data_IF_050997167477
#
_entry.id   IF_050997167477
#
_cell.length_a   1.000
_cell.length_b   1.000
_cell.length_c   1.000
_cell.angle_alpha   90.00
_cell.angle_beta   90.00
_cell.angle_gamma   90.00
#
_symmetry.space_group_name_H-M   'P 1'
#
loop_
_entity.id
_entity.type
_entity.pdbx_description
1 polymer ?
#
# COMPACT_ATOMS: atom_id res chain seq x y z
N UNK A 1 -22.75 75.72 17.09
CA UNK A 1 -23.69 75.03 17.59
C UNK A 1 -24.25 73.48 17.76
N UNK A 2 -23.64 72.83 18.11
CA UNK A 2 -23.53 71.42 17.39
C UNK A 2 -24.13 70.68 18.55
N UNK A 3 -25.46 69.68 18.14
CA UNK A 3 -26.32 69.32 18.75
C UNK A 3 -25.81 67.88 18.88
N UNK A 4 -26.07 67.47 19.89
CA UNK A 4 -24.98 65.83 20.43
C UNK A 4 -26.38 65.02 20.35
N UNK A 5 -27.07 64.08 19.81
CA UNK A 5 -28.02 63.28 19.85
C UNK A 5 -27.78 61.98 20.72
N UNK A 6 -28.09 61.92 21.40
CA UNK A 6 -27.32 60.65 22.50
C UNK A 6 -28.73 59.29 21.54
N UNK A 7 -28.04 58.40 21.23
CA UNK A 7 -28.76 57.23 20.51
C UNK A 7 -28.60 56.09 21.75
N UNK A 8 -29.33 55.74 22.13
CA UNK A 8 -29.89 54.74 22.88
C UNK A 8 -29.28 53.76 21.94
N UNK A 9 -28.21 53.00 22.42
CA UNK A 9 -28.42 51.67 22.04
C UNK A 9 -28.87 50.09 22.46
N UNK A 10 -29.79 50.09 22.38
CA UNK A 10 -30.54 48.95 23.48
C UNK A 10 -29.98 47.73 22.82
N UNK A 11 -28.69 47.03 23.60
CA UNK A 11 -28.42 45.81 23.96
C UNK A 11 -29.22 44.53 24.05
N UNK A 12 -30.14 44.17 23.31
CA UNK A 12 -30.98 42.76 22.90
C UNK A 12 -29.80 41.43 23.15
N UNK A 13 -29.60 41.11 24.36
CA UNK A 13 -29.10 39.97 24.48
C UNK A 13 -30.05 39.04 24.26
N UNK A 14 -29.90 38.27 23.86
CA UNK A 14 -30.65 36.91 22.66
C UNK A 14 -29.62 36.06 23.89
N UNK A 15 -30.48 35.34 24.80
CA UNK A 15 -30.41 34.26 25.81
C UNK A 15 -30.22 33.02 24.83
N UNK A 16 -29.66 32.53 23.80
CA UNK A 16 -30.14 31.58 23.01
C UNK A 16 -30.14 30.23 23.69
N UNK A 17 -31.23 29.38 24.81
CA UNK A 17 -31.05 28.74 25.75
C UNK A 17 -30.69 27.11 24.44
N UNK A 18 -29.24 27.35 24.34
CA UNK A 18 -29.14 25.68 23.66
C UNK A 18 -29.30 24.33 24.59
N UNK A 19 -30.45 23.68 24.13
CA UNK A 19 -30.69 22.42 24.53
C UNK A 19 -30.28 21.84 24.14
N UNK A 20 -28.69 21.36 24.77
CA UNK A 20 -28.26 20.04 24.50
C UNK A 20 -29.13 19.02 24.77
N UNK A 21 -29.54 18.69 23.60
CA UNK A 21 -30.46 17.24 22.94
C UNK A 21 -28.67 16.12 23.08
N UNK A 22 -29.30 15.77 24.66
CA UNK A 22 -28.18 14.59 24.88
C UNK A 22 -28.85 13.27 23.66
N UNK A 23 -28.27 13.53 22.91
CA UNK A 23 -28.30 12.17 21.70
C UNK A 23 -28.02 10.89 22.08
N UNK A 24 -28.77 10.38 23.06
CA UNK A 24 -28.38 9.01 23.27
C UNK A 24 -28.30 8.13 22.42
N UNK A 25 -26.92 7.73 21.67
CA UNK A 25 -26.56 7.03 20.77
C UNK A 25 -26.11 5.72 21.53
N UNK A 26 -27.56 5.42 21.70
CA UNK A 26 -27.25 3.69 21.40
C UNK A 26 -26.58 2.87 20.68
N UNK A 27 -24.86 3.11 21.09
CA UNK A 27 -24.03 2.40 20.20
C UNK A 27 -24.30 1.13 20.81
N UNK A 28 -24.76 0.21 19.28
CA UNK A 28 -24.97 -1.37 19.67
C UNK A 28 -23.59 -2.02 20.38
N UNK A 29 -24.27 -2.43 21.17
CA UNK A 29 -23.00 -3.30 21.79
C UNK A 29 -22.07 -4.28 20.82
N UNK A 30 -20.64 -3.10 21.01
CA UNK A 30 -19.63 -3.49 19.62
C UNK A 30 -19.51 -4.79 20.83
N UNK A 31 -19.69 -5.82 20.68
CA UNK A 31 -18.83 -7.21 21.09
C UNK A 31 -17.44 -6.96 21.38
N UNK A 32 -17.52 -7.09 22.60
CA UNK A 32 -16.05 -6.83 23.19
C UNK A 32 -15.29 -8.23 22.78
N UNK A 33 -14.36 -7.68 21.11
CA UNK A 33 -14.26 -8.90 20.93
C UNK A 33 -12.73 -8.39 21.68
N UNK A 34 -12.33 -9.42 22.30
CA UNK A 34 -10.56 -9.48 22.17
C UNK A 34 -9.33 -9.50 21.22
N UNK A 35 -10.15 -8.62 20.95
CA UNK A 35 -8.71 -7.93 19.95
C UNK A 35 -7.32 -7.87 20.73
N UNK A 36 -6.37 -8.55 19.89
CA UNK A 36 -4.80 -8.36 20.70
C UNK A 36 -4.27 -7.54 19.58
N UNK A 37 -3.83 -6.53 20.10
CA UNK A 37 -2.56 -5.81 19.04
C UNK A 37 -1.36 -6.52 19.29
N UNK A 38 -1.00 -7.07 18.09
CA UNK A 38 0.04 -8.11 17.90
C UNK A 38 1.22 -7.54 17.32
N UNK A 39 1.59 -6.15 17.15
CA UNK A 39 2.10 -4.67 16.83
C UNK A 39 2.33 -5.13 15.42
N UNK A 40 3.86 -4.61 15.07
CA UNK A 40 4.61 -4.78 13.17
C UNK A 40 4.63 -6.31 13.05
N UNK A 41 3.37 -7.21 12.14
CA UNK A 41 3.33 -8.13 11.92
C UNK A 41 3.05 -8.90 10.69
N UNK A 42 3.96 -9.68 9.95
CA UNK A 42 3.36 -9.96 8.47
C UNK A 42 2.50 -10.74 8.69
N UNK A 43 1.04 -10.17 8.52
CA UNK A 43 -0.19 -10.94 8.44
C UNK A 43 -0.44 -11.29 6.98
N UNK A 44 -1.33 -12.78 6.90
CA UNK A 44 -1.82 -13.16 5.50
C UNK A 44 -0.78 -13.75 4.85
N UNK A 45 -0.24 -14.54 5.44
CA UNK A 45 0.60 -15.96 4.91
C UNK A 45 -0.02 -16.89 5.22
N UNK A 46 0.39 -18.13 4.52
CA UNK A 46 0.86 -18.44 3.28
C UNK A 46 0.23 -17.13 2.58
N UNK A 47 1.54 -16.53 1.57
CA UNK A 47 1.20 -16.39 -0.09
C UNK A 47 2.04 -16.88 -0.96
N UNK A 48 1.66 -16.89 -2.21
CA UNK A 48 2.23 -17.17 -3.34
C UNK A 48 3.35 -16.63 -3.65
N UNK A 49 4.60 -17.31 -3.90
CA UNK A 49 5.89 -16.70 -4.53
C UNK A 49 5.73 -16.33 -5.49
N UNK A 50 6.04 -15.39 -5.75
CA UNK A 50 6.24 -14.55 -6.98
C UNK A 50 7.63 -13.99 -7.92
N UNK A 51 7.96 -14.18 -8.79
CA UNK A 51 8.75 -13.69 -9.58
C UNK A 51 8.35 -12.51 -10.62
N UNK A 52 9.22 -11.68 -10.67
CA UNK A 52 8.83 -10.60 -10.92
C UNK A 52 9.85 -9.74 -11.93
N UNK A 53 9.61 -9.78 -13.18
CA UNK A 53 10.57 -9.65 -14.72
C UNK A 53 10.22 -8.09 -15.49
N UNK A 54 11.38 -7.83 -15.96
CA UNK A 54 11.19 -6.30 -16.09
C UNK A 54 12.51 -6.10 -17.07
N UNK A 55 12.67 -5.74 -18.28
CA UNK A 55 13.60 -5.38 -19.18
C UNK A 55 14.20 -3.94 -18.94
N UNK A 56 15.50 -4.50 -18.52
CA UNK A 56 17.02 -3.62 -17.99
C UNK A 56 17.61 -3.65 -18.67
N UNK A 57 18.26 -2.35 -19.77
CA UNK A 57 19.16 -2.75 -20.53
C UNK A 57 19.31 -3.54 -21.91
N UNK A 58 18.35 -3.79 -22.23
CA UNK A 58 17.48 -4.84 -23.29
C UNK A 58 17.87 -6.02 -22.93
N UNK A 59 17.67 -6.21 -21.69
CA UNK A 59 18.20 -7.12 -20.82
C UNK A 59 16.98 -7.64 -20.03
N UNK A 60 16.80 -8.82 -19.84
CA UNK A 60 15.12 -9.60 -18.80
C UNK A 60 15.93 -9.58 -17.56
N UNK A 61 15.76 -8.44 -16.74
CA UNK A 61 15.93 -8.66 -15.13
C UNK A 61 14.78 -9.42 -14.56
N UNK A 62 15.17 -9.90 -13.06
CA UNK A 62 13.86 -11.08 -12.35
C UNK A 62 13.91 -10.33 -10.92
N UNK A 63 13.36 -10.56 -10.18
CA UNK A 63 13.01 -10.43 -8.84
C UNK A 63 11.58 -10.94 -7.76
N UNK A 64 12.56 -11.73 -7.24
CA UNK A 64 11.45 -12.55 -6.49
C UNK A 64 10.62 -11.19 -4.78
N UNK A 65 9.62 -11.64 -5.11
CA UNK A 65 8.30 -11.10 -4.36
C UNK A 65 7.95 -11.64 -3.74
N UNK A 66 7.75 -10.98 -2.41
CA UNK A 66 7.07 -11.68 -1.50
C UNK A 66 5.44 -10.35 -0.90
N UNK A 67 6.12 -8.79 -1.67
CA UNK A 67 4.47 -7.85 -1.02
C UNK A 67 3.99 -8.41 -1.83
N UNK A 68 2.80 -9.01 -2.79
CA UNK A 68 1.95 -8.77 -3.50
C UNK A 68 0.47 -8.73 -2.87
N UNK A 69 -0.35 -8.24 -3.37
CA UNK A 69 -2.12 -8.49 -3.27
C UNK A 69 -2.47 -8.10 -4.28
N UNK A 70 -3.83 -8.74 -4.24
CA UNK A 70 -5.04 -8.31 -5.15
C UNK A 70 -5.72 -6.95 -4.43
N UNK A 71 -6.11 -5.85 -5.41
CA UNK A 71 -7.07 -4.32 -5.10
C UNK A 71 -7.93 -4.58 -6.30
N UNK A 72 -8.43 -5.49 -6.95
CA UNK A 72 -9.25 -5.36 -7.47
C UNK A 72 -9.47 -7.00 -8.54
N UNK A 73 -10.54 -6.66 -9.73
CA UNK A 73 -10.89 -7.74 -10.24
C UNK A 73 -9.59 -8.20 -11.30
N UNK A 74 -9.28 -7.20 -11.90
CA UNK A 74 -8.23 -6.61 -13.03
C UNK A 74 -7.36 -6.25 -12.38
N UNK A 75 -6.75 -5.86 -11.52
CA UNK A 75 -5.59 -5.38 -11.11
C UNK A 75 -4.81 -6.15 -9.50
N UNK A 76 -3.37 -6.01 -9.79
CA UNK A 76 -2.62 -6.44 -8.22
C UNK A 76 -2.01 -5.45 -8.05
N UNK A 77 -1.45 -5.73 -6.65
CA UNK A 77 -0.15 -4.96 -6.17
C UNK A 77 1.33 -5.55 -6.10
N UNK A 78 2.13 -4.75 -6.42
CA UNK A 78 3.40 -5.45 -6.27
C UNK A 78 4.14 -4.50 -5.55
N UNK A 79 4.81 -5.13 -4.35
CA UNK A 79 5.03 -4.00 -3.82
C UNK A 79 7.23 -3.94 -3.86
N UNK A 80 8.00 -3.13 -4.16
CA UNK A 80 9.32 -3.46 -5.01
C UNK A 80 9.92 -2.08 -3.94
N UNK A 81 10.44 -3.01 -3.36
CA UNK A 81 12.07 -1.64 -2.86
C UNK A 81 12.36 -0.78 -4.17
N UNK A 82 12.75 0.42 -3.63
CA UNK A 82 13.12 1.34 -4.45
C UNK A 82 14.48 1.18 -4.87
N UNK A 83 15.23 0.36 -4.16
CA UNK A 83 17.04 -0.10 -4.85
C UNK A 83 16.74 -1.26 -5.30
N UNK A 84 15.92 -2.09 -6.19
CA UNK A 84 15.62 -3.03 -6.81
C UNK A 84 16.40 -2.14 -8.17
N UNK A 85 17.11 -3.61 -8.48
CA UNK A 85 17.40 -3.29 -10.26
C UNK A 85 16.69 -2.99 -11.26
N UNK A 86 16.02 -4.14 -10.75
CA UNK A 86 14.31 -4.16 -11.73
C UNK A 86 13.86 -3.18 -12.02
N UNK A 87 13.61 -2.16 -10.71
CA UNK A 87 12.74 -1.20 -10.89
C UNK A 87 13.38 0.15 -11.98
N UNK A 88 14.31 0.24 -12.48
CA UNK A 88 14.57 0.88 -13.33
C UNK A 88 14.38 0.19 -14.70
N UNK A 89 14.03 -0.91 -14.90
CA UNK A 89 13.05 -1.78 -16.16
C UNK A 89 11.59 -0.73 -16.32
N UNK A 90 11.10 -1.15 -15.36
CA UNK A 90 9.96 -0.93 -14.90
C UNK A 90 9.64 0.96 -15.03
N UNK A 91 10.60 1.43 -14.59
CA UNK A 91 10.00 2.58 -14.50
C UNK A 91 10.61 3.52 -15.72
N UNK A 92 11.33 2.81 -16.86
CA UNK A 92 11.31 3.22 -18.22
C UNK A 92 10.14 2.77 -19.12
N UNK A 93 10.13 1.09 -18.88
CA UNK A 93 9.00 0.51 -19.58
C UNK A 93 7.82 0.33 -19.17
N UNK A 94 7.44 1.25 -18.55
CA UNK A 94 5.89 0.88 -17.32
C UNK A 94 5.23 -0.41 -18.18
N UNK A 95 6.34 -1.24 -17.82
CA UNK A 95 5.71 -2.80 -18.03
C UNK A 95 7.01 -3.72 -17.19
N UNK A 96 5.96 -4.58 -16.54
CA UNK A 96 6.40 -5.78 -15.94
C UNK A 96 5.74 -6.91 -15.79
N UNK A 97 6.19 -8.37 -15.96
CA UNK A 97 5.54 -9.31 -15.54
C UNK A 97 5.60 -10.04 -14.19
N UNK A 98 4.50 -10.36 -13.69
CA UNK A 98 4.09 -11.08 -12.39
C UNK A 98 4.20 -12.82 -13.13
N UNK A 99 4.93 -13.95 -12.25
CA UNK A 99 5.10 -15.03 -12.69
C UNK A 99 4.99 -15.97 -11.20
N UNK A 100 3.74 -16.32 -11.17
CA UNK A 100 3.52 -17.69 -10.10
C UNK A 100 4.69 -18.34 -10.21
N UNK A 101 5.32 -19.26 -9.56
CA UNK A 101 6.48 -19.77 -9.10
C UNK A 101 5.90 -21.47 -8.68
N UNK A 102 6.17 -21.90 -10.02
CA UNK A 102 5.68 -23.82 -9.84
C UNK A 102 7.01 -24.26 -9.25
N UNK A 103 6.78 -25.76 -8.62
CA UNK A 103 7.91 -26.46 -7.82
C UNK A 103 8.77 -26.71 -8.41
N UNK A 104 9.22 -27.19 -9.71
CA UNK A 104 9.98 -27.34 -10.58
C UNK A 104 10.84 -25.63 -10.83
N UNK A 105 10.52 -24.32 -11.09
CA UNK A 105 10.68 -23.35 -10.58
C UNK A 105 11.63 -22.79 -9.41
N UNK A 106 11.35 -23.87 -8.36
CA UNK A 106 11.89 -22.64 -7.12
C UNK A 106 13.20 -22.81 -6.66
N UNK A 107 14.11 -23.91 -7.52
CA UNK A 107 15.69 -23.81 -7.57
C UNK A 107 16.20 -22.08 -8.46
N UNK A 108 15.18 -22.19 -9.41
CA UNK A 108 15.58 -20.82 -10.07
C UNK A 108 15.07 -19.66 -9.52
N UNK A 109 13.78 -19.58 -8.37
CA UNK A 109 13.68 -18.27 -8.31
C UNK A 109 14.51 -18.50 -7.47
N UNK A 110 14.63 -19.31 -6.16
CA UNK A 110 15.66 -18.93 -5.25
C UNK A 110 17.28 -18.19 -5.43
N UNK A 111 17.44 -18.63 -6.39
CA UNK A 111 18.57 -18.13 -7.05
C UNK A 111 18.50 -16.48 -7.66
N UNK A 112 17.30 -16.20 -8.14
CA UNK A 112 17.18 -14.86 -8.25
C UNK A 112 16.21 -13.97 -7.81
N UNK A 113 16.42 -14.77 -6.04
CA UNK A 113 16.20 -14.26 -4.97
C UNK A 113 17.41 -13.66 -4.56
N UNK A 114 18.42 -14.23 -4.42
CA UNK A 114 19.59 -14.12 -4.15
C UNK A 114 20.48 -13.42 -4.32
N UNK A 115 20.52 -12.94 -6.00
CA UNK A 115 21.17 -12.48 -6.55
C UNK A 115 21.14 -11.10 -7.23
N UNK A 116 21.52 -9.92 -7.09
CA UNK A 116 21.54 -9.24 -7.75
C UNK A 116 21.54 -8.89 -9.47
N UNK A 117 21.14 -8.91 -10.42
CA UNK A 117 21.18 -8.50 -11.66
C UNK A 117 22.00 -7.60 -12.36
N UNK A 118 22.06 -6.47 -11.19
CA UNK A 118 23.24 -5.26 -11.23
C UNK A 118 24.66 -5.88 -11.06
N UNK A 119 24.90 -7.00 -10.05
CA UNK A 119 26.38 -7.42 -9.84
C UNK A 119 26.21 -8.85 -11.32
N UNK A 120 25.60 -9.91 -11.05
CA UNK A 120 25.95 -11.11 -11.65
C UNK A 120 25.18 -10.88 -13.48
N UNK A 121 25.03 -9.93 -14.15
CA UNK A 121 24.19 -9.38 -15.19
C UNK A 121 23.30 -10.03 -15.56
N UNK A 122 22.00 -9.71 -16.40
CA UNK A 122 21.12 -10.57 -16.89
C UNK A 122 21.20 -11.46 -17.32
N UNK A 123 20.29 -12.62 -16.44
CA UNK A 123 20.31 -13.79 -16.72
C UNK A 123 19.45 -14.82 -16.90
N UNK A 124 18.95 -14.69 -18.44
CA UNK A 124 17.84 -15.39 -19.03
C UNK A 124 17.88 -16.98 -17.67
N UNK A 125 18.22 -17.43 -17.08
CA UNK A 125 18.25 -18.49 -16.56
C UNK A 125 16.96 -19.27 -16.02
N UNK A 126 15.64 -18.13 -16.03
CA UNK A 126 14.33 -18.74 -15.57
C UNK A 126 13.82 -19.31 -16.72
N UNK A 127 14.36 -19.79 -17.60
CA UNK A 127 13.49 -19.49 -18.96
C UNK A 127 14.79 -21.02 -19.38
N UNK A 128 15.66 -21.33 -19.38
CA UNK A 128 16.43 -22.17 -20.27
C UNK A 128 16.47 -23.45 -19.39
N UNK A 129 15.03 -24.55 -19.33
CA UNK A 129 15.51 -25.54 -19.16
C UNK A 129 15.32 -26.49 -19.93
#
# INVERSE_FOLDING_TARGET
>A
MVKIILGVLSLLVMLSCSTAVKENTTQPDIMETNKKNLGNLLALYPKPMTVVGAEVEGKVNWLVVGHTGVIGHDRILVSMSKSHYTNQGVKKSKRLSVNLVSREMLPKADYVGSVSGATVGVDNRMYDA
#
